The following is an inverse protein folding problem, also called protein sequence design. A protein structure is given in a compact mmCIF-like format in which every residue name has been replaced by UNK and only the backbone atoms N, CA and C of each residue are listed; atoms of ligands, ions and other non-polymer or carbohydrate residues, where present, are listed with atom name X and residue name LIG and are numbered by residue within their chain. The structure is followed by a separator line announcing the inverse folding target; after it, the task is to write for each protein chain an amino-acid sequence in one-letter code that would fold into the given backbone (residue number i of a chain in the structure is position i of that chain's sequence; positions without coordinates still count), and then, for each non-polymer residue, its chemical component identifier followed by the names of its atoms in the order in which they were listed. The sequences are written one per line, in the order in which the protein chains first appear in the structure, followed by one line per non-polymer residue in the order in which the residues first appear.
data_IF_367784654314
#
_entry.id   IF_367784654314
#
_cell.length_a   1.000
_cell.length_b   1.000
_cell.length_c   1.000
_cell.angle_alpha   90.00
_cell.angle_beta   90.00
_cell.angle_gamma   90.00
#
_symmetry.space_group_name_H-M   'P 1'
#
loop_
_entity.id
_entity.type
_entity.pdbx_description
1 polymer ?
#
# COMPACT_ATOMS: atom_id res chain seq x y z
N UNK A 1 -12.11 24.45 2.33
CA UNK A 1 -12.53 24.44 1.17
C UNK A 1 -12.35 22.66 1.10
N UNK A 2 -12.43 21.57 0.06
CA UNK A 2 -11.87 20.22 0.09
C UNK A 2 -10.56 20.14 -1.33
N UNK A 3 -9.51 20.22 -0.83
CA UNK A 3 -8.26 20.22 -1.46
C UNK A 3 -8.26 19.52 -2.58
N UNK A 4 -8.76 19.66 -4.01
CA UNK A 4 -8.36 19.33 -5.16
C UNK A 4 -7.24 18.79 -5.20
N UNK A 5 -7.14 17.46 -6.23
CA UNK A 5 -5.32 16.24 -6.19
C UNK A 5 -5.03 16.45 -5.09
N UNK A 6 -6.09 15.96 -3.55
CA UNK A 6 -4.74 15.66 -2.35
C UNK A 6 -4.36 14.46 -2.65
N UNK A 7 -2.72 14.88 -1.85
CA UNK A 7 -1.71 14.35 -2.28
C UNK A 7 -1.65 13.13 -1.11
N UNK A 8 -1.03 11.91 -1.78
CA UNK A 8 -0.76 10.86 -0.55
C UNK A 8 0.39 9.87 -1.11
N UNK A 9 0.61 8.56 -0.09
CA UNK A 9 1.68 7.88 -0.63
C UNK A 9 1.55 6.31 -0.77
N UNK A 10 1.97 5.39 -1.02
CA UNK A 10 1.09 4.31 -1.21
C UNK A 10 0.89 3.75 0.82
N UNK A 11 2.03 3.97 1.53
CA UNK A 11 2.25 3.53 2.29
C UNK A 11 3.51 4.07 3.40
N UNK A 12 4.66 2.74 3.41
CA UNK A 12 5.33 2.70 4.02
C UNK A 12 6.15 4.16 3.58
N UNK A 13 7.46 4.25 4.28
CA UNK A 13 8.67 5.55 4.57
C UNK A 13 9.87 4.73 5.12
N UNK A 14 10.60 5.55 4.94
CA UNK A 14 11.98 4.89 5.68
C UNK A 14 12.38 4.97 7.18
N UNK A 15 12.51 4.26 8.01
CA UNK A 15 12.57 4.25 9.20
C UNK A 15 13.77 4.82 9.92
N UNK A 16 13.55 5.71 11.05
CA UNK A 16 14.82 5.97 11.46
C UNK A 16 16.13 5.03 12.14
N UNK A 17 16.86 5.31 11.47
CA UNK A 17 18.25 4.49 11.34
C UNK A 17 18.19 3.92 13.03
N UNK A 18 17.53 4.65 14.61
CA UNK A 18 18.10 3.98 15.82
C UNK A 18 16.78 3.13 15.67
N UNK A 19 15.78 2.99 15.26
CA UNK A 19 14.99 1.41 15.12
C UNK A 19 14.90 0.34 14.36
N UNK A 20 15.27 0.71 13.15
CA UNK A 20 15.50 -0.44 12.03
C UNK A 20 16.83 -0.26 11.19
N UNK A 21 17.17 -1.25 10.30
CA UNK A 21 18.76 -1.39 9.50
C UNK A 21 17.93 -0.35 8.37
N UNK A 22 18.35 0.68 8.10
CA UNK A 22 17.90 1.84 7.15
C UNK A 22 18.12 0.45 5.56
N UNK A 23 17.38 1.24 4.41
CA UNK A 23 17.59 1.11 3.14
C UNK A 23 17.27 -0.42 2.93
N UNK A 24 16.41 -1.51 3.72
CA UNK A 24 16.43 -2.94 3.66
C UNK A 24 14.60 -3.20 4.09
N UNK A 25 14.20 -4.46 3.57
CA UNK A 25 13.05 -4.68 3.65
C UNK A 25 13.21 -5.59 4.51
N UNK A 26 11.99 -6.14 5.39
CA UNK A 26 12.03 -6.89 6.42
C UNK A 26 13.38 -6.62 8.17
N UNK A 27 13.69 -6.01 7.69
CA UNK A 27 14.92 -5.40 8.85
C UNK A 27 14.86 -5.48 10.08
N UNK A 28 15.39 -6.03 10.83
CA UNK A 28 14.80 -6.20 12.47
C UNK A 28 15.23 -5.04 12.86
N UNK A 29 14.18 -5.10 14.08
CA UNK A 29 14.00 -4.20 15.26
C UNK A 29 15.79 -4.11 16.24
N UNK A 30 15.81 -3.24 16.28
CA UNK A 30 16.98 -2.13 16.92
C UNK A 30 17.03 -2.73 18.39
N UNK A 31 15.54 -2.10 18.64
CA UNK A 31 14.85 -1.90 20.11
C UNK A 31 14.23 -2.97 20.37
N UNK A 32 14.24 -2.85 21.42
CA UNK A 32 12.95 -4.09 22.74
C UNK A 32 12.46 -3.90 23.64
N UNK A 33 11.27 -4.69 24.28
CA UNK A 33 10.88 -4.80 25.28
C UNK A 33 9.92 -2.71 25.18
N UNK A 34 9.47 -2.17 26.12
CA UNK A 34 9.24 -0.79 26.38
C UNK A 34 9.88 -0.02 25.39
N UNK A 35 10.99 -0.01 25.10
CA UNK A 35 12.12 1.09 24.24
C UNK A 35 11.05 1.03 22.74
N UNK A 36 11.41 -0.19 22.66
CA UNK A 36 10.89 -0.84 21.17
C UNK A 36 9.00 -0.04 21.06
N UNK A 37 8.16 0.07 22.06
CA UNK A 37 6.93 0.07 21.97
C UNK A 37 7.10 1.90 21.72
N UNK A 38 7.98 2.46 22.47
CA UNK A 38 8.42 4.13 22.68
C UNK A 38 8.98 4.29 21.30
N UNK A 39 9.68 3.75 20.68
CA UNK A 39 10.63 4.08 19.83
C UNK A 39 9.49 4.17 18.22
N UNK A 40 8.49 3.37 18.59
CA UNK A 40 7.69 3.08 17.17
C UNK A 40 6.59 4.01 17.24
N UNK A 41 6.17 4.53 18.85
CA UNK A 41 5.46 5.96 18.26
C UNK A 41 5.83 6.95 17.87
N UNK A 42 7.24 7.23 18.77
CA UNK A 42 8.07 8.35 17.88
C UNK A 42 8.54 8.45 16.91
N UNK A 43 8.60 7.21 16.14
CA UNK A 43 8.62 6.85 14.30
C UNK A 43 7.45 7.52 13.90
N UNK A 44 6.41 7.18 14.40
CA UNK A 44 5.42 7.68 13.98
C UNK A 44 5.19 8.87 13.80
N UNK A 45 5.31 9.83 15.06
CA UNK A 45 5.71 11.45 14.81
C UNK A 45 6.47 12.18 14.09
N UNK A 46 7.86 11.26 13.97
CA UNK A 46 8.72 11.30 13.15
C UNK A 46 8.42 11.51 11.63
N UNK A 47 7.83 10.47 11.02
CA UNK A 47 7.20 10.30 10.03
C UNK A 47 6.01 11.16 9.99
N UNK A 48 5.39 11.30 10.50
CA UNK A 48 4.03 12.46 10.26
C UNK A 48 4.64 13.66 9.79
N UNK A 49 5.47 14.34 10.54
CA UNK A 49 5.99 15.75 10.75
C UNK A 49 6.55 16.04 8.99
N UNK A 50 7.25 14.98 8.96
CA UNK A 50 8.24 14.83 7.31
C UNK A 50 6.95 15.15 6.45
N UNK A 51 5.57 14.01 6.78
CA UNK A 51 4.51 14.17 5.64
C UNK A 51 4.36 15.30 5.39
N UNK A 52 3.96 15.92 6.39
CA UNK A 52 3.36 17.29 6.83
C UNK A 52 4.52 18.54 6.09
N UNK A 53 5.45 18.09 6.65
CA UNK A 53 6.62 19.09 5.56
C UNK A 53 6.74 19.13 4.50
N UNK A 54 6.59 17.86 3.75
CA UNK A 54 6.84 17.72 2.47
C UNK A 54 5.19 18.12 1.47
N UNK A 55 3.91 18.37 2.87
CA UNK A 55 2.64 19.30 2.13
C UNK A 55 2.27 18.00 1.48
N UNK A 56 2.08 16.47 2.16
CA UNK A 56 1.15 15.48 2.10
C UNK A 56 -0.03 15.67 2.08
N UNK A 57 -0.91 15.71 2.48
CA UNK A 57 -2.38 15.96 2.23
C UNK A 57 -2.95 14.86 3.14
N UNK A 58 -3.59 13.72 2.68
CA UNK A 58 -3.45 12.30 3.18
C UNK A 58 -2.41 11.39 3.58
N UNK A 59 -1.81 11.62 5.05
CA UNK A 59 -0.75 11.05 5.73
C UNK A 59 -1.30 9.21 6.38
N UNK A 60 -0.18 8.77 6.59
CA UNK A 60 -0.10 7.24 6.59
C UNK A 60 0.82 7.18 8.16
N UNK A 61 0.73 6.20 8.43
CA UNK A 61 1.53 5.50 9.71
C UNK A 61 2.74 5.31 9.06
N UNK A 62 3.39 5.96 7.77
CA UNK A 62 4.49 5.51 7.15
C UNK A 62 4.94 4.09 7.33
N UNK A 63 4.21 3.12 7.65
CA UNK A 63 4.42 2.22 8.45
C UNK A 63 5.60 1.94 9.07
N UNK A 64 5.77 2.42 10.05
CA UNK A 64 6.79 2.96 10.77
C UNK A 64 6.96 1.46 12.12
N UNK A 65 5.55 1.41 12.46
CA UNK A 65 5.36 0.68 13.56
C UNK A 65 5.22 -1.46 13.34
N UNK A 66 5.49 -1.43 11.80
CA UNK A 66 5.71 -2.51 11.58
C UNK A 66 7.31 -3.00 10.94
N UNK A 67 7.27 -4.62 10.75
CA UNK A 67 8.72 -4.86 10.27
C UNK A 67 8.23 -4.72 8.56
N UNK A 68 7.33 -5.59 8.33
CA UNK A 68 6.76 -5.95 6.66
C UNK A 68 5.36 -5.51 6.83
N UNK A 69 4.98 -4.91 5.49
CA UNK A 69 3.75 -4.68 5.07
C UNK A 69 2.74 -5.88 5.29
N UNK A 70 3.02 -7.39 4.91
CA UNK A 70 2.26 -8.79 5.28
C UNK A 70 2.27 -9.11 6.05
N UNK A 71 3.84 -9.48 6.43
CA UNK A 71 4.14 -11.01 7.56
C UNK A 71 3.85 -10.17 8.96
N UNK A 72 4.32 -9.02 9.32
CA UNK A 72 3.78 -8.29 10.23
C UNK A 72 2.14 -8.63 10.61
N UNK A 73 0.95 -8.62 9.79
CA UNK A 73 -0.41 -8.57 10.11
C UNK A 73 -0.34 -10.13 10.21
N UNK A 74 -0.01 -10.86 9.90
CA UNK A 74 0.66 -12.25 9.77
C UNK A 74 0.49 -13.15 11.04
N UNK A 75 2.03 -12.57 11.53
CA UNK A 75 2.68 -12.82 12.81
C UNK A 75 1.85 -12.46 14.26
N UNK A 76 0.98 -11.52 14.08
CA UNK A 76 0.29 -11.73 15.46
C UNK A 76 -1.75 -12.28 15.38
N UNK A 77 -1.94 -13.34 14.29
CA UNK A 77 -2.62 -13.76 14.15
C UNK A 77 -2.40 -15.43 15.15
N UNK A 78 -3.49 -16.27 15.29
CA UNK A 78 -3.59 -17.47 15.73
C UNK A 78 -3.08 -18.15 14.71
N UNK A 79 -2.70 -19.46 14.69
CA UNK A 79 -2.47 -20.34 14.10
C UNK A 79 -1.33 -20.15 12.95
N UNK A 80 -0.59 -19.35 13.38
CA UNK A 80 0.68 -18.90 12.40
C UNK A 80 1.80 -19.20 13.65
N UNK A 81 2.70 -20.15 13.17
CA UNK A 81 3.96 -20.09 13.62
C UNK A 81 4.80 -19.36 13.17
N UNK A 82 5.76 -18.08 13.65
CA UNK A 82 6.71 -17.36 13.28
C UNK A 82 8.47 -17.38 13.40
N UNK A 83 8.46 -18.97 14.06
CA UNK A 83 9.63 -19.48 14.68
C UNK A 83 10.03 -20.16 13.09
N UNK A 84 9.05 -21.14 13.09
CA UNK A 84 9.31 -22.29 11.89
C UNK A 84 9.24 -21.76 10.78
N UNK A 85 9.58 -21.22 9.96
CA UNK A 85 10.00 -20.22 8.32
C UNK A 85 10.45 -21.19 7.73
N UNK A 86 9.86 -21.03 6.51
CA UNK A 86 9.52 -21.74 5.22
C UNK A 86 10.16 -20.72 3.98
N UNK A 87 11.04 -21.38 2.73
CA UNK A 87 10.68 -20.90 1.77
C UNK A 87 9.79 -20.48 0.96
N UNK A 88 9.37 -19.54 0.53
CA UNK A 88 7.94 -19.02 -0.64
C UNK A 88 8.87 -18.51 -1.59
N UNK A 89 7.86 -18.82 -2.86
CA UNK A 89 8.06 -17.91 -3.66
C UNK A 89 6.96 -16.84 -3.94
N UNK A 90 7.52 -15.73 -3.70
CA UNK A 90 6.40 -14.58 -3.43
C UNK A 90 6.06 -14.53 -5.15
N UNK A 91 4.96 -13.77 -5.77
CA UNK A 91 4.43 -13.29 -7.03
C UNK A 91 5.20 -13.97 -8.04
N UNK A 92 5.63 -15.30 -8.24
CA UNK A 92 5.96 -15.99 -8.79
C UNK A 92 7.68 -15.21 -9.35
N UNK A 93 7.84 -14.63 -8.72
CA UNK A 93 9.64 -13.88 -8.99
C UNK A 93 10.36 -13.53 -8.22
N UNK A 94 10.50 -13.89 -6.52
CA UNK A 94 11.49 -14.35 -5.67
C UNK A 94 11.11 -15.11 -4.69
N UNK A 95 12.09 -15.62 -3.88
CA UNK A 95 11.87 -16.24 -3.14
C UNK A 95 12.40 -15.74 -1.47
N UNK A 96 11.40 -15.69 -0.58
CA UNK A 96 11.33 -14.87 0.97
C UNK A 96 11.40 -16.23 2.32
N UNK A 97 12.32 -15.50 3.23
CA UNK A 97 11.80 -16.39 4.29
C UNK A 97 10.09 -16.11 4.51
N UNK A 98 9.27 -16.93 4.53
CA UNK A 98 8.00 -16.48 5.55
C UNK A 98 7.35 -17.54 6.61
N UNK A 99 6.45 -17.03 7.83
CA UNK A 99 5.59 -17.54 8.32
C UNK A 99 4.87 -18.84 7.89
N UNK A 100 4.71 -20.20 8.85
CA UNK A 100 3.81 -20.79 8.52
C UNK A 100 2.89 -20.49 8.91
N UNK A 101 1.66 -21.37 8.21
CA UNK A 101 0.21 -21.51 8.87
C UNK A 101 0.34 -22.69 8.81
N UNK A 102 0.05 -23.55 10.48
CA UNK A 102 -0.18 -24.62 10.95
C UNK A 102 -1.21 -24.94 11.91
N UNK A 103 -2.13 -24.31 11.83
CA UNK A 103 -3.43 -24.35 12.61
C UNK A 103 -4.65 -23.41 12.13
N UNK A 104 -6.08 -23.07 12.50
CA UNK A 104 -7.25 -22.14 12.19
C UNK A 104 -6.80 -21.11 12.49
N UNK A 105 -6.74 -20.23 11.56
CA UNK A 105 -6.46 -18.71 11.97
C UNK A 105 -7.73 -18.16 12.75
N UNK A 106 -7.24 -17.29 13.29
CA UNK A 106 -8.28 -15.96 14.22
C UNK A 106 -7.38 -15.23 14.34
N UNK A 107 -7.96 -13.96 14.39
CA UNK A 107 -7.15 -12.62 15.23
C UNK A 107 -7.61 -12.55 16.79
N UNK A 108 -6.94 -12.37 17.59
CA UNK A 108 -7.02 -12.32 18.87
C UNK A 108 -6.95 -11.08 19.64
N UNK A 109 -6.46 -10.30 19.17
CA UNK A 109 -6.34 -8.80 19.52
C UNK A 109 -5.88 -8.09 18.27
N UNK A 110 -6.42 -6.57 18.30
CA UNK A 110 -6.35 -5.84 17.44
C UNK A 110 -4.47 -5.69 17.04
N UNK A 111 -4.04 -5.39 16.17
CA UNK A 111 -2.82 -5.54 15.31
C UNK A 111 -2.29 -3.79 15.68
N UNK A 112 -2.98 -2.98 14.81
CA UNK A 112 -2.81 -1.37 14.49
C UNK A 112 -3.42 -0.87 15.24
N UNK A 113 -4.74 -0.99 15.19
CA UNK A 113 -5.56 -0.03 16.07
C UNK A 113 -5.57 0.97 16.95
N UNK A 114 -4.21 0.42 18.21
CA UNK A 114 -3.57 1.50 19.11
C UNK A 114 -2.80 2.18 18.46
N UNK A 115 -1.80 2.04 17.49
CA UNK A 115 -1.01 2.75 16.47
C UNK A 115 -2.08 3.77 15.83
N UNK A 116 -3.07 3.31 15.74
CA UNK A 116 -3.76 4.30 14.91
C UNK A 116 -4.55 5.27 15.51
N UNK A 117 -5.07 4.49 16.62
CA UNK A 117 -5.20 6.35 17.71
C UNK A 117 -4.37 6.72 18.22
N UNK A 118 -3.55 6.42 18.72
CA UNK A 118 -2.63 7.22 18.62
C UNK A 118 -2.03 8.01 17.47
N UNK A 119 -1.83 7.66 16.17
CA UNK A 119 -1.61 8.66 15.03
C UNK A 119 -2.75 10.29 14.85
N UNK A 120 -3.99 9.53 15.28
CA UNK A 120 -4.92 10.18 15.17
C UNK A 120 -5.14 11.50 15.91
N UNK A 121 -4.09 10.96 17.64
CA UNK A 121 -4.24 12.02 18.18
C UNK A 121 -3.14 13.36 17.81
N UNK A 122 -2.49 12.98 16.73
CA UNK A 122 -1.40 13.68 16.53
C UNK A 122 -1.77 14.54 15.40
N UNK A 123 -2.70 14.86 14.41
CA UNK A 123 -2.67 15.03 13.41
C UNK A 123 -4.52 15.80 13.14
N UNK A 124 -5.02 16.79 12.28
CA UNK A 124 -6.51 16.43 11.71
C UNK A 124 -6.72 16.03 10.07
N UNK A 125 -5.56 15.85 9.45
CA UNK A 125 -5.30 15.55 8.29
C UNK A 125 -6.06 14.03 8.13
N UNK A 126 -6.69 13.76 6.74
CA UNK A 126 -6.90 12.19 6.47
C UNK A 126 -5.87 11.30 6.78
N UNK A 127 -6.21 10.27 7.79
CA UNK A 127 -5.49 9.18 7.81
C UNK A 127 -5.45 8.27 7.06
N UNK A 128 -4.85 7.78 5.93
CA UNK A 128 -4.81 6.32 5.15
C UNK A 128 -3.85 5.28 5.98
N UNK A 129 -4.75 3.77 6.36
CA UNK A 129 -3.78 3.00 6.93
C UNK A 129 -3.80 1.82 5.45
N UNK A 130 -2.48 1.33 5.21
CA UNK A 130 -2.44 -0.15 4.65
C UNK A 130 -2.08 -1.23 5.36
N UNK A 131 -3.44 -2.25 5.12
CA UNK A 131 -3.61 -3.70 5.17
C UNK A 131 -3.43 -4.28 4.17
N UNK A 132 -2.34 -5.63 4.47
CA UNK A 132 -2.40 -6.62 3.46
C UNK A 132 -3.46 -6.83 2.84
N UNK A 133 -3.69 -6.93 1.31
CA UNK A 133 -4.78 -8.25 0.90
C UNK A 133 -4.86 -9.83 1.24
N UNK A 134 -6.24 -10.10 1.07
CA UNK A 134 -6.42 -11.59 1.18
C UNK A 134 -5.20 -12.21 0.37
N UNK A 135 -5.68 -11.88 -0.90
CA UNK A 135 -4.41 -12.73 -1.63
C UNK A 135 -2.82 -12.51 -1.58
N UNK A 136 -2.57 -11.10 -1.37
CA UNK A 136 -1.36 -11.04 -1.08
C UNK A 136 -0.62 -11.99 -0.15
N UNK A 137 -1.58 -11.49 1.15
CA UNK A 137 -1.38 -12.32 2.64
C UNK A 137 -0.99 -13.89 2.66
N UNK A 138 -1.86 -14.61 1.25
CA UNK A 138 -1.80 -16.41 1.24
C UNK A 138 -0.21 -16.16 0.19
N UNK A 139 0.26 -15.22 -0.58
CA UNK A 139 1.05 -15.51 -1.33
C UNK A 139 2.39 -15.21 -0.32
N UNK A 140 2.32 -14.52 1.03
CA UNK A 140 3.69 -14.33 1.24
C UNK A 140 4.03 -15.21 3.41
N UNK A 141 3.34 -16.56 2.70
CA UNK A 141 3.35 -17.44 3.93
C UNK A 141 3.51 -18.96 2.78
N UNK A 142 3.69 -19.64 4.20
CA UNK A 142 3.60 -21.30 3.91
C UNK A 142 2.08 -21.85 4.60
N UNK A 143 1.47 -22.38 3.86
CA UNK A 143 -0.29 -22.97 4.28
C UNK A 143 0.39 -24.48 4.50
N UNK A 144 0.36 -24.92 5.76
CA UNK A 144 0.55 -26.50 6.30
C UNK A 144 -0.74 -26.85 6.82
N UNK A 145 -1.85 -26.38 6.56
CA UNK A 145 -2.81 -26.39 7.54
C UNK A 145 -4.14 -26.64 6.19
N UNK A 146 -4.35 -25.37 5.86
CA UNK A 146 -5.91 -25.22 4.69
C UNK A 146 -6.07 -26.20 3.64
N UNK A 147 -4.56 -26.11 2.49
CA UNK A 147 -4.38 -27.10 1.57
C UNK A 147 -5.02 -26.31 0.50
N UNK A 148 -5.59 -25.13 0.60
CA UNK A 148 -6.15 -23.77 -0.12
C UNK A 148 -5.75 -22.54 0.01
N UNK A 149 -5.51 -22.40 -1.34
CA UNK A 149 -5.47 -20.39 -1.02
C UNK A 149 -6.15 -20.13 -1.03
N UNK A 150 -7.97 -20.33 -1.86
CA UNK A 150 -9.18 -19.75 -1.52
C UNK A 150 -9.61 -19.62 -0.16
N UNK A 151 -9.58 -20.70 0.28
CA UNK A 151 -10.07 -21.08 1.73
C UNK A 151 -9.50 -20.57 2.93
N UNK A 152 -8.05 -20.07 2.30
CA UNK A 152 -7.09 -19.45 3.65
C UNK A 152 -7.41 -17.99 3.34
N UNK A 153 -7.38 -17.60 1.98
CA UNK A 153 -7.88 -16.11 1.62
C UNK A 153 -9.12 -15.73 2.08
N UNK A 154 -10.10 -16.54 1.75
CA UNK A 154 -11.32 -16.24 2.58
C UNK A 154 -11.21 -15.89 4.45
N UNK A 155 -10.42 -16.61 5.09
CA UNK A 155 -10.51 -16.95 6.34
C UNK A 155 -9.54 -15.58 6.79
N UNK A 156 -8.64 -14.60 6.09
CA UNK A 156 -7.96 -13.91 5.87
C UNK A 156 -8.57 -12.74 5.64
N UNK A 157 -10.08 -12.61 4.56
CA UNK A 157 -10.49 -11.53 4.43
C UNK A 157 -11.57 -11.18 5.41
N UNK A 158 -12.25 -12.41 6.35
CA UNK A 158 -13.05 -12.42 7.97
C UNK A 158 -12.21 -11.61 8.77
N UNK A 159 -10.39 -11.67 8.75
CA UNK A 159 -10.10 -11.50 9.70
C UNK A 159 -9.57 -9.69 9.45
N UNK A 160 -9.46 -9.89 8.26
CA UNK A 160 -9.04 -8.39 7.66
C UNK A 160 -9.70 -7.30 8.67
N UNK A 161 -11.65 -7.87 7.98
CA UNK A 161 -12.96 -7.11 8.22
C UNK A 161 -12.86 -6.71 9.80
N UNK A 162 -12.48 -7.97 10.42
CA UNK A 162 -12.24 -7.07 11.67
C UNK A 162 -11.56 -6.11 11.94
N UNK A 163 -10.12 -6.26 11.76
CA UNK A 163 -9.31 -5.07 12.22
C UNK A 163 -9.49 -3.92 11.38
N UNK A 164 -10.21 -3.91 9.92
CA UNK A 164 -10.52 -2.83 9.18
C UNK A 164 -11.39 -1.85 10.29
N UNK A 165 -12.23 -2.69 10.59
CA UNK A 165 -13.51 -1.83 11.17
C UNK A 165 -13.75 -1.28 12.32
N UNK A 166 -12.72 -1.66 13.78
CA UNK A 166 -11.84 -1.09 14.89
C UNK A 166 -10.76 -0.29 14.43
N UNK A 167 -10.41 -0.15 12.88
CA UNK A 167 -9.25 0.73 12.44
C UNK A 167 -10.31 2.08 11.76
N UNK A 168 -11.53 1.79 11.38
CA UNK A 168 -12.44 2.91 11.26
C UNK A 168 -12.82 3.38 12.34
N UNK A 169 -13.18 2.52 13.75
CA UNK A 169 -13.69 3.27 14.85
C UNK A 169 -12.35 4.01 15.49
N UNK A 170 -11.38 3.81 15.13
CA UNK A 170 -10.36 4.60 15.51
C UNK A 170 -9.57 5.80 14.99
N UNK A 171 -10.60 6.12 14.15
CA UNK A 171 -10.44 7.47 12.93
C UNK A 171 -9.85 6.95 11.72
N UNK A 172 -9.40 6.03 11.18
CA UNK A 172 -8.82 6.21 10.20
C UNK A 172 -10.11 6.41 8.96
N UNK A 173 -9.16 7.55 7.77
CA UNK A 173 -10.20 8.18 7.07
C UNK A 173 -10.22 6.73 5.79
N UNK A 174 -9.34 6.70 6.05
CA UNK A 174 -9.18 5.31 4.59
C UNK A 174 -8.90 4.38 4.36
N UNK A 175 -9.26 3.19 4.36
CA UNK A 175 -8.13 2.01 4.66
C UNK A 175 -7.61 1.24 3.19
N UNK A 176 -6.89 1.25 3.03
CA UNK A 176 -6.20 0.37 1.81
C UNK A 176 -5.82 -0.78 2.18
N UNK A 177 -6.09 -1.56 1.40
CA UNK A 177 -6.06 -3.18 0.87
C UNK A 177 -4.62 -3.30 0.06
N UNK A 178 -3.46 -4.03 0.70
CA UNK A 178 -2.50 -3.92 -0.57
C UNK A 178 -2.57 -5.36 -1.50
N UNK A 179 -2.36 -5.46 -2.56
CA UNK A 179 -3.22 -6.08 -3.92
C UNK A 179 -2.10 -6.13 -4.96
N UNK A 180 -0.52 -6.21 -4.73
CA UNK A 180 0.41 -6.77 -5.44
C UNK A 180 -0.36 -7.86 -6.07
N UNK A 181 -0.21 -9.14 -5.61
CA UNK A 181 -0.90 -10.05 -5.85
C UNK A 181 -1.81 -9.78 -7.15
N UNK A 182 -2.48 -8.63 -7.30
CA UNK A 182 -3.78 -9.15 -8.67
C UNK A 182 -3.02 -9.23 -9.67
N UNK A 183 -1.42 -8.20 -9.90
CA UNK A 183 -0.81 -8.54 -10.92
C UNK A 183 0.14 -9.36 -11.49
N UNK A 184 -0.59 -10.49 -10.46
CA UNK A 184 0.37 -12.28 -11.23
C UNK A 184 -1.31 -12.73 -11.13
N UNK A 185 -1.90 -13.59 -10.48
CA UNK A 185 -2.90 -14.51 -10.59
C UNK A 185 -4.30 -13.80 -11.22
N UNK A 186 -4.12 -13.59 -12.21
CA UNK A 186 -5.26 -13.17 -12.83
C UNK A 186 -6.69 -13.98 -12.87
N UNK A 187 -6.69 -15.19 -12.86
CA UNK A 187 -7.87 -16.61 -13.14
C UNK A 187 -8.52 -16.25 -11.51
N UNK A 188 -7.00 -16.47 -10.24
CA UNK A 188 -7.59 -16.04 -9.16
C UNK A 188 -8.36 -15.05 -8.54
N UNK A 189 -8.17 -14.07 -8.95
CA UNK A 189 -8.53 -12.92 -8.95
C UNK A 189 -10.00 -12.89 -9.45
N UNK A 190 -10.11 -13.20 -10.60
CA UNK A 190 -11.48 -13.40 -11.02
C UNK A 190 -12.21 -14.50 -10.35
N UNK A 191 -11.84 -15.82 -9.86
CA UNK A 191 -12.63 -16.35 -9.39
C UNK A 191 -13.00 -16.82 -7.76
N UNK A 192 -12.17 -15.61 -7.23
CA UNK A 192 -12.40 -15.20 -5.79
C UNK A 192 -11.71 -14.58 -5.25
N UNK A 193 -10.52 -13.92 -5.74
CA UNK A 193 -9.56 -12.55 -4.88
C UNK A 193 -10.55 -11.62 -4.96
N UNK A 194 -11.78 -11.16 -5.95
CA UNK A 194 -12.28 -9.72 -5.73
C UNK A 194 -13.33 -10.55 -4.66
N UNK A 195 -13.74 -11.24 -4.74
CA UNK A 195 -14.90 -11.43 -3.73
C UNK A 195 -14.24 -11.79 -2.10
N UNK A 196 -13.14 -12.04 -1.95
CA UNK A 196 -12.19 -11.51 -0.66
C UNK A 196 -11.99 -10.92 -0.16
N UNK A 197 -11.60 -9.48 -1.08
CA UNK A 197 -11.59 -8.12 -1.52
C UNK A 197 -12.78 -7.68 -0.85
N UNK A 198 -14.21 -7.78 -1.21
CA UNK A 198 -15.18 -7.26 -0.79
C UNK A 198 -15.74 -8.00 0.47
N UNK A 199 -15.69 -8.80 1.26
CA UNK A 199 -15.36 -9.57 2.70
C UNK A 199 -14.58 -8.91 3.51
N UNK A 200 -13.43 -8.38 3.11
CA UNK A 200 -12.41 -7.69 3.53
C UNK A 200 -13.17 -6.33 3.93
N UNK A 201 -13.91 -5.75 2.58
CA UNK A 201 -14.47 -4.22 2.96
C UNK A 201 -15.85 -4.14 3.71
N UNK A 202 -16.51 -5.83 3.91
CA UNK A 202 -17.77 -5.24 4.07
C UNK A 202 -18.07 -4.85 5.38
N UNK A 203 -19.57 -3.71 5.53
CA UNK A 203 -19.62 -2.69 5.70
C UNK A 203 -19.39 -1.84 6.59
N UNK A 204 -18.19 -1.46 6.01
CA UNK A 204 -17.38 -0.21 6.49
C UNK A 204 -17.82 1.10 5.97
N UNK A 205 -17.70 1.79 6.68
CA UNK A 205 -18.78 3.62 5.89
C UNK A 205 -17.05 4.46 5.54
N UNK A 206 -16.06 4.44 6.24
CA UNK A 206 -14.92 4.78 5.84
C UNK A 206 -14.68 4.71 4.45
N UNK A 207 -13.89 5.36 3.41
CA UNK A 207 -13.10 5.01 2.08
C UNK A 207 -12.64 3.70 2.09
N UNK A 208 -12.40 2.98 0.93
CA UNK A 208 -11.82 2.31 0.94
C UNK A 208 -10.78 1.66 -0.32
N UNK A 209 -9.41 1.28 -0.42
CA UNK A 209 -8.46 1.36 -1.16
C UNK A 209 -8.24 0.57 -1.74
N UNK A 210 -7.93 -0.49 -3.15
CA UNK A 210 -6.67 -1.07 -3.58
C UNK A 210 -5.69 -0.79 -3.76
N UNK A 211 -4.58 -1.30 -3.15
CA UNK A 211 -3.61 -0.65 -3.83
C UNK A 211 -2.71 -1.77 -4.93
N UNK A 212 -2.33 -1.94 -6.28
CA UNK A 212 -1.98 -2.79 -7.29
C UNK A 212 -0.32 -2.24 -8.18
N UNK A 213 0.73 -2.84 -7.70
CA UNK A 213 1.54 -2.26 -8.35
C UNK A 213 3.10 -3.63 -8.82
N UNK A 214 3.47 -2.68 -9.42
CA UNK A 214 5.04 -3.81 -9.99
C UNK A 214 5.96 -4.15 -8.98
N UNK A 215 5.50 -3.67 -7.68
CA UNK A 215 6.70 -4.14 -6.40
C UNK A 215 7.22 -2.76 -5.81
N UNK A 216 8.32 -3.27 -4.43
CA UNK A 216 9.33 -1.97 -4.24
C UNK A 216 10.70 -2.47 -5.26
N UNK A 217 11.23 -1.02 -4.92
CA UNK A 217 12.59 -0.73 -5.89
C UNK A 217 13.35 -1.84 -5.35
N UNK A 218 13.56 -3.19 -5.38
CA UNK A 218 14.58 -4.08 -5.76
C UNK A 218 15.14 -4.57 -6.97
N UNK A 219 16.10 -5.17 -6.85
CA UNK A 219 16.56 -5.50 -7.96
C UNK A 219 15.88 -6.89 -8.38
N UNK A 220 14.94 -7.50 -8.06
CA UNK A 220 14.15 -8.64 -8.57
C UNK A 220 12.93 -8.30 -9.14
N UNK A 221 12.67 -7.18 -8.72
CA UNK A 221 11.51 -5.91 -9.00
C UNK A 221 12.02 -5.50 -10.34
N UNK A 222 13.01 -4.64 -10.86
CA UNK A 222 13.55 -4.07 -11.76
C UNK A 222 13.88 -4.87 -12.79
N UNK A 223 14.52 -5.98 -12.63
CA UNK A 223 15.05 -7.27 -13.25
C UNK A 223 13.69 -7.47 -14.13
N UNK A 224 12.62 -8.09 -13.36
CA UNK A 224 11.09 -8.54 -13.85
C UNK A 224 11.09 -7.23 -15.13
N UNK A 225 10.60 -5.57 -14.01
CA UNK A 225 10.05 -4.82 -14.81
C UNK A 225 10.48 -5.02 -16.73
N UNK A 226 11.68 -5.03 -16.99
CA UNK A 226 12.97 -5.27 -17.97
C UNK A 226 12.15 -6.32 -18.97
N UNK A 227 11.59 -7.53 -17.98
CA UNK A 227 10.94 -8.60 -19.24
C UNK A 227 9.58 -8.27 -19.81
N UNK A 228 8.77 -7.37 -19.26
CA UNK A 228 7.14 -6.94 -19.34
C UNK A 228 7.19 -6.28 -21.07
N UNK A 229 8.08 -6.34 -21.54
CA UNK A 229 7.28 -5.79 -23.25
C UNK A 229 7.58 -4.39 -23.27
N UNK A 230 6.69 -3.73 -24.05
CA UNK A 230 6.60 -2.55 -24.33
C UNK A 230 5.68 -1.77 -23.70
N UNK A 231 4.51 -2.50 -23.26
CA UNK A 231 3.38 -2.09 -23.00
C UNK A 231 2.60 -3.36 -21.48
N UNK A 232 2.95 -2.74 -20.77
CA UNK A 232 2.22 -3.21 -19.54
C UNK A 232 0.93 -3.54 -19.21
N UNK A 233 0.11 -4.40 -19.51
CA UNK A 233 -1.37 -4.33 -19.81
C UNK A 233 -1.92 -5.13 -18.53
N UNK A 234 -1.22 -5.94 -17.60
CA UNK A 234 -1.50 -6.76 -16.21
C UNK A 234 -3.17 -5.91 -15.54
N UNK A 235 -2.97 -4.49 -15.71
CA UNK A 235 -4.16 -4.04 -14.90
C UNK A 235 -6.03 -4.01 -15.95
N UNK A 236 -5.39 -4.37 -17.00
CA UNK A 236 -6.70 -4.51 -17.92
C UNK A 236 -7.65 -5.97 -17.69
N UNK A 237 -6.74 -7.00 -16.70
CA UNK A 237 -7.06 -8.22 -16.45
C UNK A 237 -8.47 -7.99 -15.42
N UNK A 238 -7.82 -7.00 -14.77
CA UNK A 238 -8.56 -6.72 -12.81
C UNK A 238 -9.60 -5.75 -12.81
N UNK A 239 -9.22 -4.37 -13.95
CA UNK A 239 -10.28 -3.48 -13.36
C UNK A 239 -11.73 -3.49 -13.89
N UNK A 240 -11.85 -4.50 -14.71
CA UNK A 240 -13.33 -4.51 -15.10
C UNK A 240 -14.14 -4.96 -13.69
N UNK A 241 -13.75 -5.96 -13.15
CA UNK A 241 -14.43 -6.56 -11.76
C UNK A 241 -14.09 -4.90 -10.44
N UNK A 242 -12.74 -4.92 -10.38
CA UNK A 242 -12.86 -3.59 -9.53
C UNK A 242 -13.44 -2.42 -9.63
N UNK A 243 -13.78 -2.01 -10.77
CA UNK A 243 -14.94 -0.94 -11.60
C UNK A 243 -16.32 -1.38 -11.31
N UNK A 244 -17.18 -2.68 -10.69
CA UNK A 244 -17.93 -3.09 -10.62
C UNK A 244 -17.99 -3.49 -9.09
N UNK A 245 -16.90 -3.36 -8.24
CA UNK A 245 -16.79 -3.76 -6.74
C UNK A 245 -16.67 -2.20 -6.05
N UNK A 246 -17.17 -2.56 -4.92
CA UNK A 246 -17.90 -1.59 -3.84
C UNK A 246 -15.97 -0.88 -3.08
N UNK A 247 -15.02 -0.91 -3.52
CA UNK A 247 -13.51 -0.41 -3.71
C UNK A 247 -14.23 1.29 -3.71
N UNK A 248 -13.67 2.12 -3.54
CA UNK A 248 -13.69 3.16 -3.67
C UNK A 248 -12.81 3.91 -4.73
N UNK A 249 -11.80 3.81 -3.91
CA UNK A 249 -10.49 4.06 -4.96
C UNK A 249 -9.31 3.22 -5.15
N UNK A 250 -8.80 3.34 -6.28
CA UNK A 250 -7.49 2.41 -6.91
C UNK A 250 -6.65 3.11 -7.25
N UNK A 251 -5.48 2.70 -6.16
CA UNK A 251 -3.93 2.75 -6.21
C UNK A 251 -2.85 1.99 -7.12
N UNK A 252 -1.93 3.04 -7.94
CA UNK A 252 -1.65 2.55 -9.03
C UNK A 252 -0.33 3.15 -9.08
N UNK A 253 0.86 2.10 -10.01
CA UNK A 253 1.64 2.15 -10.64
C UNK A 253 1.86 3.29 -12.14
N UNK A 254 2.11 4.18 -12.10
CA UNK A 254 2.34 5.03 -13.84
C UNK A 254 3.63 5.62 -13.63
N UNK A 255 4.38 6.16 -13.04
CA UNK A 255 5.30 7.01 -13.66
C UNK A 255 6.52 6.09 -14.07
N UNK A 256 6.87 6.85 -15.16
CA UNK A 256 8.08 5.59 -15.54
C UNK A 256 7.64 4.29 -16.08
N UNK A 257 6.45 3.31 -16.00
CA UNK A 257 5.77 2.90 -15.81
C UNK A 257 5.95 2.85 -17.49
N UNK A 258 5.52 1.29 -18.07
CA UNK A 258 4.34 1.49 -19.58
C UNK A 258 3.17 1.12 -19.36
N UNK A 259 2.81 1.00 -18.27
CA UNK A 259 1.15 0.88 -18.09
C UNK A 259 0.53 2.27 -19.03
N UNK A 260 0.05 1.64 -20.28
CA UNK A 260 -0.83 2.44 -21.28
C UNK A 260 -2.07 3.43 -20.09
N UNK A 261 -1.40 4.58 -20.63
CA UNK A 261 -2.61 5.22 -18.87
C UNK A 261 -3.85 5.36 -19.68
N UNK A 262 -4.42 5.17 -20.66
CA UNK A 262 -5.88 4.67 -21.33
C UNK A 262 -6.40 3.57 -20.64
N UNK A 263 -6.00 2.51 -19.91
CA UNK A 263 -6.37 1.86 -19.31
C UNK A 263 -7.05 2.38 -17.81
N UNK A 264 -6.62 3.46 -17.59
CA UNK A 264 -7.71 4.64 -16.55
C UNK A 264 -9.21 4.31 -16.95
N UNK A 265 -8.99 4.34 -18.20
CA UNK A 265 -10.64 4.55 -18.64
C UNK A 265 -11.96 3.45 -18.09
N UNK A 266 -11.13 2.17 -17.48
CA UNK A 266 -11.31 0.63 -17.28
C UNK A 266 -12.30 1.30 -16.16
N UNK A 267 -11.78 1.74 -15.31
CA UNK A 267 -12.08 2.21 -13.72
C UNK A 267 -12.89 3.64 -13.68
N UNK A 268 -13.20 4.25 -14.94
CA UNK A 268 -13.77 5.85 -14.48
C UNK A 268 -14.78 6.05 -13.91
N UNK A 269 -14.91 6.70 -12.95
CA UNK A 269 -15.72 7.22 -12.05
C UNK A 269 -15.30 6.72 -10.36
N UNK A 270 -14.40 6.17 -10.54
CA UNK A 270 -13.59 5.72 -9.20
C UNK A 270 -12.82 6.49 -8.75
N UNK A 271 -12.50 6.51 -7.34
CA UNK A 271 -11.36 7.75 -7.41
C UNK A 271 -9.64 6.74 -7.58
N UNK A 272 -8.92 7.20 -8.22
CA UNK A 272 -7.34 7.29 -8.64
C UNK A 272 -6.54 7.55 -8.31
N UNK A 273 -5.74 6.52 -7.26
CA UNK A 273 -4.20 7.03 -6.46
C UNK A 273 -2.96 6.92 -7.54
N UNK A 274 -3.25 7.95 -8.48
CA UNK A 274 -1.98 8.00 -9.59
C UNK A 274 -0.78 8.19 -8.99
N UNK A 275 0.11 6.91 -9.17
CA UNK A 275 1.61 6.99 -9.09
C UNK A 275 2.33 7.94 -10.10
N UNK A 276 2.98 8.88 -9.40
CA UNK A 276 3.32 9.86 -10.16
C UNK A 276 4.44 9.87 -10.00
N UNK A 277 5.38 8.99 -9.12
CA UNK A 277 6.80 8.71 -8.30
C UNK A 277 7.12 7.71 -8.56
N UNK A 278 8.77 7.42 -9.26
CA UNK A 278 8.86 5.80 -8.85
C UNK A 278 10.20 5.52 -8.30
N UNK A 279 9.44 4.57 -7.35
CA UNK A 279 10.44 4.22 -6.09
C UNK A 279 11.37 3.44 -6.35
N UNK A 280 11.52 2.70 -7.74
CA UNK A 280 12.29 2.09 -8.22
C UNK A 280 13.85 2.72 -8.81
N UNK A 281 14.14 4.21 -8.49
CA UNK A 281 15.24 4.82 -8.54
C UNK A 281 15.54 5.66 -7.41
N UNK A 282 16.78 6.12 -7.63
CA UNK A 282 17.45 7.16 -6.53
C UNK A 282 17.36 8.76 -7.18
N UNK A 283 16.52 8.61 -8.60
CA UNK A 283 16.72 9.65 -9.12
C UNK A 283 15.31 10.51 -8.58
N UNK A 284 15.46 11.85 -8.51
CA UNK A 284 14.63 12.52 -8.03
C UNK A 284 13.76 13.18 -8.79
N UNK A 285 12.22 13.04 -9.22
CA UNK A 285 11.44 13.61 -10.25
C UNK A 285 11.62 15.15 -10.09
N UNK A 286 11.38 15.99 -10.84
CA UNK A 286 11.28 17.20 -10.67
C UNK A 286 9.73 17.61 -11.15
N UNK A 287 9.43 18.44 -10.05
CA UNK A 287 7.66 18.94 -9.92
C UNK A 287 7.05 18.73 -11.35
N UNK A 288 7.59 19.10 -12.53
CA UNK A 288 7.14 19.25 -13.50
C UNK A 288 7.05 17.88 -14.11
N UNK A 289 7.80 16.68 -13.90
CA UNK A 289 8.14 15.51 -14.43
C UNK A 289 6.84 14.70 -14.01
N UNK A 290 5.98 15.11 -12.47
CA UNK A 290 5.09 14.69 -11.72
C UNK A 290 3.57 15.49 -12.57
N UNK A 291 3.66 16.72 -12.68
CA UNK A 291 2.33 17.09 -13.09
C UNK A 291 1.97 16.95 -14.74
N UNK A 292 3.62 16.41 -15.69
CA UNK A 292 2.71 15.89 -16.37
C UNK A 292 2.33 14.37 -16.21
N UNK A 293 2.46 13.59 -15.76
CA UNK A 293 2.03 12.22 -15.15
C UNK A 293 0.57 12.26 -15.20
N UNK A 294 0.35 13.33 -14.40
CA UNK A 294 -0.99 13.63 -13.92
C UNK A 294 -1.61 14.34 -14.65
N UNK A 295 -1.34 14.95 -15.16
CA UNK A 295 -1.65 16.21 -16.75
C UNK A 295 -2.22 15.13 -17.71
N UNK A 296 -1.49 13.49 -17.82
CA UNK A 296 -1.81 12.91 -18.71
C UNK A 296 -3.26 11.90 -18.18
N UNK A 297 -2.80 11.58 -17.28
CA UNK A 297 -4.10 10.65 -16.44
C UNK A 297 -5.05 11.70 -16.33
N UNK A 298 -5.60 13.08 -16.03
CA UNK A 298 -6.36 13.78 -16.37
C UNK A 298 -7.53 13.83 -17.25
N UNK A 299 -6.70 12.93 -18.88
CA UNK A 299 -7.45 13.21 -19.59
C UNK A 299 -8.72 11.68 -19.46
N UNK A 300 -8.13 10.79 -18.36
CA UNK A 300 -8.75 9.67 -18.12
C UNK A 300 -9.71 9.70 -16.61
N UNK A 301 -9.25 10.54 -15.76
CA UNK A 301 -9.68 10.86 -14.25
C UNK A 301 -10.05 11.88 -14.30
N UNK A 302 -11.48 12.41 -14.04
CA UNK A 302 -11.92 13.32 -13.55
C UNK A 302 -11.12 14.10 -12.65
N UNK A 303 -10.98 15.58 -12.26
CA UNK A 303 -10.08 16.37 -11.42
C UNK A 303 -10.57 15.71 -9.86
N UNK A 304 -11.75 15.51 -9.67
CA UNK A 304 -12.04 16.06 -8.49
C UNK A 304 -12.04 14.08 -7.62
N UNK A 305 -11.67 13.34 -9.02
CA UNK A 305 -11.29 12.03 -8.60
C UNK A 305 -10.08 11.41 -8.26
N UNK A 306 -8.86 12.33 -9.31
CA UNK A 306 -7.35 12.32 -9.19
C UNK A 306 -6.70 12.59 -8.01
N UNK A 307 -6.11 11.81 -7.15
CA UNK A 307 -4.76 11.72 -6.40
C UNK A 307 -3.90 11.37 -6.28
N UNK A 308 -2.93 12.59 -6.42
CA UNK A 308 -1.17 12.26 -6.47
C UNK A 308 -0.99 11.56 -6.00
N UNK A 309 -0.16 10.32 -6.12
CA UNK A 309 0.71 9.19 -5.08
C UNK A 309 1.88 8.40 -5.59
N UNK A 310 2.51 7.77 -4.60
CA UNK A 310 3.66 6.92 -5.37
C UNK A 310 3.06 5.81 -5.89
N UNK A 311 4.15 5.49 -6.82
CA UNK A 311 4.17 3.86 -7.39
C UNK A 311 3.74 2.91 -6.16
N UNK A 312 4.69 3.14 -5.11
CA UNK A 312 4.43 1.96 -4.49
C UNK A 312 5.20 2.51 -3.16
N UNK A 313 5.52 1.71 -1.91
CA UNK A 313 6.25 2.21 -0.79
C UNK A 313 7.60 2.54 -0.92
N UNK A 314 7.93 3.01 -0.09
CA UNK A 314 9.22 3.71 -0.13
C UNK A 314 10.51 3.58 1.04
N UNK A 315 9.89 2.65 1.88
CA UNK A 315 10.62 1.72 2.73
C UNK A 315 12.30 1.19 2.86
N UNK A 316 12.28 0.89 1.12
CA UNK A 316 13.71 1.01 0.93
C UNK A 316 14.73 1.64 0.73
N UNK A 317 14.18 2.83 0.10
CA UNK A 317 15.07 4.16 -0.18
C UNK A 317 15.41 4.60 0.59
N UNK A 318 16.72 5.76 0.55
CA UNK A 318 17.47 6.25 1.37
C UNK A 318 16.34 7.36 1.82
N UNK A 319 16.55 7.63 3.46
CA UNK A 319 15.49 8.98 3.71
C UNK A 319 15.54 10.19 3.04
N UNK A 320 16.55 10.96 3.06
CA UNK A 320 16.71 11.99 2.21
C UNK A 320 16.24 11.98 0.58
N UNK A 321 16.26 10.90 0.00
CA UNK A 321 15.78 10.69 -1.42
C UNK A 321 13.95 10.36 -1.43
N UNK A 322 13.55 9.75 -0.17
CA UNK A 322 12.41 9.47 0.22
C UNK A 322 11.38 11.26 0.04
N UNK A 323 12.13 12.08 1.20
CA UNK A 323 11.74 13.46 1.64
C UNK A 323 11.93 14.40 0.36
N UNK A 324 13.02 14.16 -0.60
CA UNK A 324 13.04 14.77 -1.81
C UNK A 324 11.96 14.27 -3.07
N UNK A 325 11.42 13.31 -3.13
CA UNK A 325 10.48 12.50 -3.90
C UNK A 325 9.00 13.20 -3.33
N UNK A 326 8.85 13.35 -2.00
CA UNK A 326 7.51 13.63 -1.35
C UNK A 326 7.38 15.44 -1.78
N UNK A 327 8.24 15.77 -1.98
CA UNK A 327 8.57 17.34 -2.26
C UNK A 327 8.24 17.39 -3.79
N UNK A 328 9.08 16.58 -4.35
CA UNK A 328 8.33 16.29 -5.97
C UNK A 328 6.77 16.34 -6.34
N UNK A 329 6.28 15.39 -5.31
CA UNK A 329 5.31 14.93 -5.60
C UNK A 329 3.82 15.99 -5.34
N UNK A 330 4.01 16.68 -4.44
CA UNK A 330 3.24 17.70 -3.60
C UNK A 330 3.71 19.32 -4.43
N UNK A 331 4.43 19.03 -4.84
CA UNK A 331 5.08 20.49 -5.88
C UNK A 331 4.61 20.32 -7.07
N UNK A 332 4.35 19.12 -7.67
CA UNK A 332 4.09 18.82 -9.25
C UNK A 332 2.41 18.65 -9.12
N UNK A 333 1.56 17.89 -8.01
CA UNK A 333 0.49 18.29 -7.93
C UNK A 333 -0.02 20.00 -7.43
N UNK A 334 0.57 20.49 -6.89
CA UNK A 334 0.28 22.17 -6.84
C UNK A 334 0.08 22.48 -8.46
N UNK A 335 1.22 22.65 -9.30
CA UNK A 335 0.85 22.92 -10.52
C UNK A 335 -0.11 22.71 -11.17
N UNK A 336 -0.48 21.54 -11.23
CA UNK A 336 -1.84 21.15 -11.77
C UNK A 336 -3.05 21.80 -10.97
N UNK A 337 -3.22 21.71 -9.54
CA UNK A 337 -3.86 22.16 -9.09
C UNK A 337 -3.98 24.16 -9.55
N UNK A 338 -3.27 24.85 -9.82
CA UNK A 338 -3.03 26.07 -10.35
C UNK A 338 -3.59 26.09 -12.18
N UNK A 339 -3.08 25.37 -12.77
CA UNK A 339 -3.69 25.43 -13.64
C UNK A 339 -5.19 24.71 -14.30
N UNK A 340 -5.80 24.34 -13.24
CA UNK A 340 -6.95 23.76 -13.28
C UNK A 340 -8.03 24.81 -12.57
N UNK A 341 -7.64 25.72 -11.78
CA UNK A 341 -8.47 26.83 -11.41
C UNK A 341 -8.50 28.49 -11.96
N UNK A 342 -7.13 28.44 -12.89
CA UNK A 342 -7.55 29.49 -14.16
C UNK A 342 -8.82 29.05 -14.99
#
# INVERSE_FOLDING_TARGET
MKTLLPTSTAGSLPKPSWLAEPETLWSPWKLQGEELIDGKRDALRVSLQEQELAGVDIVSDGEQTRQHFVTTFIEHLSGVDFENRKTATIRNRYDASVPTVVGPVSRTKPVFVEDAKFLRQQTKQPIKWALPGPMTMIDTLYDAHYGSREKLAWEFAKILNQEAKELEAAGVDIIQFDEPAFNVFFDDVNDWGIACLERAIEGLKCETAVHICYGYGIKANTDWKKTLGTEWRQYEEVFPKLQKSNIDIISLECHNSRVPIELLELIRGKKVMVGAIDVATNEIETPEEVANTLREALKYVDADKLYPCTNCGMAPLPREVSTAKLNALSLGAQIIRNEIAD
#
